data_IF_271664337212
#
_entry.id   IF_271664337212
#
_cell.length_a   1.000
_cell.length_b   1.000
_cell.length_c   1.000
_cell.angle_alpha   90.00
_cell.angle_beta   90.00
_cell.angle_gamma   90.00
#
_symmetry.space_group_name_H-M   'P 1'
#
loop_
_entity.id
_entity.type
_entity.pdbx_description
1 polymer ?
#
# COMPACT_ATOMS: atom_id res chain seq x y z
N UNK A 1 28.87 -6.47 -7.61
CA UNK A 1 28.55 -7.73 -7.82
C UNK A 1 28.13 -7.40 -9.32
N UNK A 2 28.78 -8.05 -10.44
CA UNK A 2 27.99 -7.56 -11.91
C UNK A 2 27.34 -8.38 -11.88
N UNK A 3 26.04 -7.57 -11.92
CA UNK A 3 24.36 -7.87 -12.71
C UNK A 3 24.65 -8.95 -14.33
N UNK A 4 25.09 -9.76 -14.07
CA UNK A 4 25.08 -11.32 -15.28
C UNK A 4 23.54 -10.70 -16.26
N UNK A 5 23.80 -10.03 -17.37
CA UNK A 5 22.56 -9.53 -17.99
C UNK A 5 22.17 -11.01 -18.99
N UNK A 6 22.71 -11.78 -18.81
CA UNK A 6 22.60 -12.96 -19.62
C UNK A 6 22.09 -13.92 -18.84
N UNK A 7 22.15 -14.03 -17.13
CA UNK A 7 21.13 -15.16 -16.69
C UNK A 7 19.44 -15.40 -16.73
N UNK A 8 19.74 -16.70 -17.00
CA UNK A 8 18.44 -16.92 -17.52
C UNK A 8 17.97 -17.14 -19.30
N UNK A 9 18.85 -16.76 -19.99
CA UNK A 9 18.66 -17.15 -21.43
C UNK A 9 19.47 -18.46 -21.88
N UNK A 10 18.48 -19.55 -22.06
CA UNK A 10 19.00 -20.40 -22.68
C UNK A 10 18.99 -20.98 -24.37
N UNK A 11 19.22 -22.11 -24.70
CA UNK A 11 18.74 -22.31 -25.94
C UNK A 11 18.12 -23.68 -25.65
N UNK A 12 17.42 -24.08 -26.76
CA UNK A 12 16.43 -25.24 -26.48
C UNK A 12 16.94 -26.34 -27.27
N UNK A 13 16.70 -27.76 -27.38
CA UNK A 13 16.92 -28.68 -28.35
C UNK A 13 16.82 -28.50 -29.58
N UNK A 14 15.65 -27.57 -30.33
CA UNK A 14 14.85 -27.44 -31.04
C UNK A 14 16.44 -26.57 -31.52
N UNK A 15 16.94 -25.97 -31.39
CA UNK A 15 17.91 -24.63 -31.78
C UNK A 15 17.27 -23.52 -31.27
N UNK A 16 16.30 -23.15 -31.09
CA UNK A 16 15.36 -21.80 -30.38
C UNK A 16 16.16 -21.23 -29.31
N UNK A 17 15.70 -19.97 -29.48
CA UNK A 17 16.35 -19.55 -27.61
C UNK A 17 15.25 -19.35 -26.84
N UNK A 18 15.07 -19.34 -25.60
CA UNK A 18 14.62 -19.54 -24.50
C UNK A 18 14.73 -18.56 -23.30
N UNK A 19 13.61 -17.68 -22.79
CA UNK A 19 14.50 -17.01 -22.02
C UNK A 19 13.07 -17.05 -20.23
N UNK A 20 14.08 -17.09 -19.10
CA UNK A 20 13.25 -16.85 -17.74
C UNK A 20 13.70 -15.82 -16.84
N UNK A 21 12.51 -15.63 -16.23
CA UNK A 21 13.06 -14.77 -15.49
C UNK A 21 12.14 -14.91 -14.42
N UNK A 22 12.31 -14.38 -12.87
CA UNK A 22 12.17 -14.04 -11.93
C UNK A 22 12.29 -12.63 -11.19
N UNK A 23 11.32 -11.95 -10.59
CA UNK A 23 11.06 -10.69 -10.65
C UNK A 23 10.11 -10.49 -9.68
N UNK A 24 10.56 -9.43 -8.17
CA UNK A 24 9.53 -8.85 -7.15
C UNK A 24 8.95 -7.55 -7.73
N UNK A 25 7.62 -7.46 -7.72
CA UNK A 25 7.11 -6.30 -8.19
C UNK A 25 5.89 -6.17 -7.09
N UNK A 26 5.76 -5.34 -7.01
CA UNK A 26 5.02 -4.71 -5.59
C UNK A 26 4.85 -5.64 -4.48
N UNK A 27 6.12 -5.88 -4.06
CA UNK A 27 6.11 -7.34 -3.00
C UNK A 27 5.59 -9.13 -3.40
N UNK A 28 5.35 -8.95 -4.88
CA UNK A 28 4.49 -9.82 -5.18
C UNK A 28 6.02 -10.76 -6.43
N UNK A 29 5.98 -11.85 -6.14
CA UNK A 29 7.13 -12.99 -7.14
C UNK A 29 6.61 -12.75 -8.34
N UNK A 30 6.98 -12.40 -9.17
CA UNK A 30 6.52 -12.27 -11.01
C UNK A 30 7.67 -13.24 -11.65
N UNK A 31 7.16 -14.53 -11.90
CA UNK A 31 8.22 -15.34 -12.63
C UNK A 31 7.25 -15.64 -14.15
N UNK A 32 8.21 -15.96 -15.36
CA UNK A 32 7.98 -15.65 -16.72
C UNK A 32 8.64 -17.19 -17.11
N UNK A 33 8.04 -17.73 -18.12
CA UNK A 33 9.22 -18.65 -18.92
C UNK A 33 8.89 -18.88 -20.46
N UNK A 34 9.19 -18.06 -21.29
CA UNK A 34 9.10 -18.01 -22.79
C UNK A 34 9.94 -18.74 -24.01
N UNK A 35 9.73 -18.95 -25.00
CA UNK A 35 10.21 -19.09 -25.94
C UNK A 35 9.62 -18.49 -27.10
N UNK A 36 8.95 -17.41 -27.32
CA UNK A 36 8.78 -16.31 -28.00
C UNK A 36 8.60 -14.91 -27.57
N UNK A 37 8.73 -13.71 -28.63
CA UNK A 37 8.25 -12.99 -28.21
C UNK A 37 7.06 -11.97 -28.10
N UNK A 38 7.01 -11.12 -28.05
CA UNK A 38 5.41 -10.67 -27.57
C UNK A 38 4.51 -10.80 -28.68
N UNK A 39 4.50 -10.95 -30.01
CA UNK A 39 3.80 -11.18 -31.19
C UNK A 39 3.82 -12.57 -31.27
N UNK A 40 4.01 -13.66 -30.40
CA UNK A 40 4.46 -15.13 -30.55
C UNK A 40 5.60 -15.78 -31.38
N UNK A 41 6.55 -14.80 -31.99
CA UNK A 41 7.46 -15.38 -32.65
C UNK A 41 8.36 -16.41 -32.44
N UNK A 42 8.92 -17.32 -32.82
CA UNK A 42 10.03 -17.99 -31.91
C UNK A 42 11.39 -16.94 -32.19
N UNK A 43 12.11 -17.41 -31.02
CA UNK A 43 12.94 -16.75 -30.65
C UNK A 43 14.27 -17.48 -31.34
N UNK A 44 15.08 -16.94 -32.52
CA UNK A 44 16.01 -17.46 -33.23
C UNK A 44 17.10 -17.53 -32.77
N UNK A 45 17.63 -15.94 -32.25
CA UNK A 45 18.81 -15.84 -32.01
C UNK A 45 19.02 -14.94 -30.29
N UNK A 46 20.25 -15.71 -29.88
CA UNK A 46 20.24 -15.22 -28.28
C UNK A 46 20.09 -13.81 -28.01
N UNK A 47 20.33 -12.94 -28.75
CA UNK A 47 19.95 -11.24 -29.16
C UNK A 47 18.41 -10.94 -29.36
N UNK A 48 17.82 -12.04 -29.60
CA UNK A 48 16.25 -11.77 -29.66
C UNK A 48 15.78 -11.93 -28.40
N UNK A 49 16.54 -13.47 -27.80
CA UNK A 49 15.70 -13.84 -26.40
C UNK A 49 16.49 -12.88 -25.47
N UNK A 50 17.23 -11.96 -25.42
CA UNK A 50 17.49 -10.87 -24.61
C UNK A 50 16.82 -9.72 -24.53
N UNK A 51 16.13 -9.61 -25.71
CA UNK A 51 15.50 -8.44 -26.06
C UNK A 51 13.81 -8.50 -25.20
N UNK A 52 13.75 -9.49 -25.67
CA UNK A 52 12.12 -10.39 -25.62
C UNK A 52 12.19 -10.99 -24.35
N UNK A 53 12.91 -10.72 -23.03
CA UNK A 53 13.28 -10.95 -21.86
C UNK A 53 12.80 -9.46 -20.88
N UNK A 54 13.72 -8.35 -21.53
CA UNK A 54 13.81 -7.39 -21.40
C UNK A 54 12.34 -6.79 -21.34
N UNK A 55 11.65 -6.88 -22.83
CA UNK A 55 10.36 -6.04 -22.53
C UNK A 55 9.57 -7.02 -21.53
N UNK A 56 9.82 -7.87 -21.81
CA UNK A 56 8.31 -8.55 -20.87
C UNK A 56 8.57 -8.33 -19.36
N UNK A 57 10.14 -8.37 -19.52
CA UNK A 57 10.32 -7.36 -17.72
C UNK A 57 9.78 -6.35 -17.50
N UNK A 58 9.70 -5.60 -18.60
CA UNK A 58 9.22 -3.60 -18.41
C UNK A 58 7.61 -4.14 -18.57
N UNK A 59 6.99 -4.93 -19.08
CA UNK A 59 5.23 -4.98 -19.63
C UNK A 59 4.92 -5.32 -17.61
N UNK A 60 5.63 -6.50 -17.64
CA UNK A 60 5.20 -7.08 -15.66
C UNK A 60 5.71 -5.85 -14.73
N UNK A 61 6.43 -4.98 -15.04
CA UNK A 61 6.45 -3.62 -14.03
C UNK A 61 5.36 -2.78 -14.22
N UNK A 62 5.29 -2.54 -15.34
CA UNK A 62 3.90 -1.81 -15.94
C UNK A 62 2.61 -2.45 -15.39
N UNK A 63 2.45 -4.01 -15.42
CA UNK A 63 1.26 -4.51 -14.90
C UNK A 63 0.86 -4.37 -13.80
N UNK A 64 2.45 -4.74 -12.75
CA UNK A 64 2.03 -4.09 -11.00
C UNK A 64 2.04 -3.07 -10.92
N UNK A 65 2.80 -2.26 -11.06
CA UNK A 65 2.32 0.02 -11.53
C UNK A 65 0.58 -0.05 -11.72
N UNK A 66 0.23 -0.66 -12.72
CA UNK A 66 -0.91 -0.15 -12.99
C UNK A 66 -2.19 -0.80 -11.77
N UNK A 67 -1.85 -2.64 -11.47
CA UNK A 67 -2.53 -3.09 -10.70
C UNK A 67 -2.25 -2.91 -9.12
N UNK A 68 -1.53 -1.67 -9.13
CA UNK A 68 -1.09 -1.03 -7.40
C UNK A 68 -2.06 0.78 -7.70
N UNK A 69 -1.93 1.25 -8.86
CA UNK A 69 -3.37 2.38 -9.38
C UNK A 69 -4.26 2.11 -9.26
N UNK A 70 -4.97 1.18 -9.90
CA UNK A 70 -6.08 0.66 -9.77
C UNK A 70 -7.05 0.17 -8.17
N UNK A 71 -6.07 -0.36 -7.32
CA UNK A 71 -6.32 -0.89 -5.92
C UNK A 71 -6.29 0.60 -4.92
N UNK A 72 -5.53 1.46 -5.67
CA UNK A 72 -5.59 2.78 -4.63
C UNK A 72 -6.85 3.32 -4.02
N UNK A 73 -6.60 3.32 -2.66
CA UNK A 73 -8.13 4.48 -2.44
C UNK A 73 -7.71 5.15 -1.51
N UNK A 74 -8.16 6.64 -1.78
CA UNK A 74 -8.49 7.41 -0.77
C UNK A 74 -8.83 7.25 0.31
N UNK A 75 -8.80 8.01 1.42
CA UNK A 75 -8.85 7.73 3.09
C UNK A 75 -10.55 7.78 3.31
N UNK A 76 -11.07 8.70 2.63
CA UNK A 76 -12.44 8.70 2.71
C UNK A 76 -13.14 7.33 1.86
N UNK A 77 -12.88 6.90 0.77
CA UNK A 77 -13.35 5.69 0.64
C UNK A 77 -13.39 4.70 1.58
N UNK A 78 -12.07 4.26 2.03
CA UNK A 78 -12.12 3.43 3.25
C UNK A 78 -12.42 3.50 4.17
N UNK A 79 -12.98 4.93 4.69
CA UNK A 79 -13.89 5.33 5.54
C UNK A 79 -15.32 4.91 5.30
N UNK A 80 -15.84 5.22 4.13
CA UNK A 80 -17.08 4.64 3.88
C UNK A 80 -17.08 3.16 3.89
N UNK A 81 -16.20 2.31 3.57
CA UNK A 81 -16.23 1.02 3.31
C UNK A 81 -16.47 0.52 4.59
N UNK A 82 -15.87 0.83 5.61
CA UNK A 82 -15.56 0.59 6.89
C UNK A 82 -16.85 1.29 7.60
N UNK A 83 -17.72 2.20 7.19
CA UNK A 83 -18.80 2.60 7.95
C UNK A 83 -19.71 1.34 7.15
N UNK A 84 -19.44 0.64 5.89
CA UNK A 84 -20.59 -0.03 5.22
C UNK A 84 -20.62 -1.04 6.07
N UNK A 85 -19.23 -1.72 6.62
CA UNK A 85 -18.82 -3.34 6.46
C UNK A 85 -18.41 -3.76 8.00
N UNK A 86 -17.71 -2.42 8.49
CA UNK A 86 -16.74 -2.83 9.33
C UNK A 86 -17.05 -2.19 10.96
N UNK A 87 -18.46 -1.44 10.88
CA UNK A 87 -18.83 -0.97 12.22
C UNK A 87 -20.47 -1.68 12.45
N UNK A 88 -20.74 -2.87 12.12
CA UNK A 88 -21.81 -3.71 12.18
C UNK A 88 -21.68 -4.00 13.81
N UNK A 89 -22.88 -3.68 14.06
CA UNK A 89 -23.19 -4.22 15.91
C UNK A 89 -22.36 -3.43 16.97
N UNK A 90 -21.72 -1.86 16.47
CA UNK A 90 -21.40 -0.83 17.36
C UNK A 90 -22.60 -0.04 17.66
N UNK A 91 -22.48 0.42 18.99
CA UNK A 91 -23.55 1.37 19.76
C UNK A 91 -23.81 2.32 19.31
N UNK A 92 -24.91 2.80 19.09
CA UNK A 92 -25.51 4.22 18.37
C UNK A 92 -24.79 5.20 18.37
N UNK A 93 -24.02 5.60 19.96
CA UNK A 93 -23.02 6.71 20.36
C UNK A 93 -22.20 6.48 19.98
N UNK A 94 -21.50 5.45 19.52
CA UNK A 94 -20.01 5.09 18.93
C UNK A 94 -20.22 5.60 17.71
N UNK A 95 -20.66 5.04 16.82
CA UNK A 95 -21.08 5.40 15.58
C UNK A 95 -21.42 7.23 15.03
N UNK A 96 -22.09 7.72 15.96
CA UNK A 96 -22.33 9.42 15.88
C UNK A 96 -21.11 9.74 15.91
N UNK A 97 -20.79 9.29 17.72
CA UNK A 97 -18.71 10.15 17.75
C UNK A 97 -18.11 9.86 16.58
N UNK A 98 -17.96 8.67 15.95
CA UNK A 98 -17.19 8.31 14.94
C UNK A 98 -17.18 9.15 13.61
N UNK A 99 -18.21 9.66 13.73
CA UNK A 99 -19.30 10.62 11.95
C UNK A 99 -18.71 12.18 12.35
N UNK A 100 -18.99 12.24 13.36
CA UNK A 100 -18.84 13.70 13.81
C UNK A 100 -17.44 13.79 13.92
N UNK A 101 -16.67 12.87 14.34
CA UNK A 101 -15.03 13.16 14.47
C UNK A 101 -14.27 13.11 12.91
N UNK A 102 -15.34 11.94 12.14
CA UNK A 102 -14.52 12.10 11.24
C UNK A 102 -14.90 13.54 10.16
N UNK A 103 -15.86 13.55 9.98
CA UNK A 103 -16.90 14.51 9.50
C UNK A 103 -16.20 16.78 9.86
N UNK A 104 -15.88 16.48 10.82
CA UNK A 104 -15.39 18.22 11.23
C UNK A 104 -13.91 18.33 10.94
N UNK A 105 -13.15 16.62 11.71
CA UNK A 105 -11.77 17.31 11.83
C UNK A 105 -11.00 15.99 10.57
N UNK A 106 -11.49 15.16 10.18
CA UNK A 106 -9.96 14.19 9.88
C UNK A 106 -10.18 14.45 8.24
N UNK A 107 -11.62 14.26 7.36
CA UNK A 107 -12.13 14.39 5.96
C UNK A 107 -11.64 15.55 5.41
N UNK A 108 -11.55 16.72 5.64
CA UNK A 108 -10.95 17.41 4.90
C UNK A 108 -9.50 17.61 5.15
N UNK A 109 -8.50 17.22 6.16
CA UNK A 109 -7.17 17.04 6.18
C UNK A 109 -6.74 15.54 4.99
N UNK A 110 -7.43 14.18 5.46
CA UNK A 110 -6.96 13.20 4.83
C UNK A 110 -8.36 12.63 3.97
N UNK A 111 -8.69 12.80 3.19
CA UNK A 111 -10.10 12.10 2.77
C UNK A 111 -9.85 12.30 1.15
N UNK A 112 -9.39 12.67 0.92
CA UNK A 112 -8.91 13.11 -0.72
C UNK A 112 -7.53 12.66 -0.48
N UNK A 113 -6.49 12.24 0.64
CA UNK A 113 -5.20 11.61 0.28
C UNK A 113 -5.08 10.22 -0.61
N UNK A 114 -4.34 9.17 -1.04
CA UNK A 114 -4.75 8.38 -1.32
C UNK A 114 -4.08 7.42 0.58
N UNK A 115 -4.47 6.61 0.69
CA UNK A 115 -4.27 6.08 1.73
C UNK A 115 -2.72 5.65 2.43
N UNK A 116 -1.97 5.10 1.17
CA UNK A 116 -0.80 4.51 1.12
C UNK A 116 0.57 5.37 1.21
N UNK A 117 -0.50 7.00 0.99
CA UNK A 117 0.49 8.34 0.89
C UNK A 117 1.13 8.46 2.34
N UNK A 118 -0.14 8.22 3.71
CA UNK A 118 0.24 9.10 4.78
C UNK A 118 1.24 8.03 5.89
N UNK A 119 1.75 8.70 6.24
CA UNK A 119 2.88 8.43 6.85
C UNK A 119 2.34 8.16 8.55
N UNK A 120 3.22 7.57 9.36
CA UNK A 120 3.49 7.62 11.01
C UNK A 120 3.63 8.90 11.33
N UNK A 121 4.50 9.48 10.99
CA UNK A 121 4.68 10.95 11.37
C UNK A 121 3.69 11.77 11.24
N UNK A 122 3.22 11.69 10.51
CA UNK A 122 2.16 12.32 9.64
C UNK A 122 1.03 12.52 10.56
N UNK A 123 0.93 11.26 10.78
CA UNK A 123 -0.58 11.05 12.06
C UNK A 123 -0.21 11.87 13.48
N UNK A 124 1.23 11.29 13.66
CA UNK A 124 1.96 11.88 14.89
C UNK A 124 1.94 13.42 14.78
N UNK A 125 2.36 14.06 13.93
CA UNK A 125 2.11 15.45 14.17
C UNK A 125 0.92 15.91 13.82
N UNK A 126 -0.16 15.49 13.26
CA UNK A 126 -1.56 15.72 13.36
C UNK A 126 -2.00 15.95 15.04
N UNK A 127 -2.06 14.82 15.75
CA UNK A 127 -2.33 14.61 16.84
C UNK A 127 -2.03 15.12 17.88
N UNK A 128 -0.53 15.72 17.89
CA UNK A 128 0.49 16.75 18.14
C UNK A 128 -0.27 17.76 18.08
N UNK A 129 -0.53 18.32 16.84
CA UNK A 129 -1.37 19.34 16.89
C UNK A 129 -3.18 19.66 17.83
N UNK A 130 -3.53 18.73 17.37
CA UNK A 130 -4.94 18.41 17.99
C UNK A 130 -4.59 18.88 20.02
N UNK A 131 -3.79 18.05 19.74
CA UNK A 131 -3.35 18.32 21.77
C UNK A 131 -2.97 19.58 22.27
N UNK A 132 -1.75 20.11 21.69
CA UNK A 132 -0.92 21.25 22.04
C UNK A 132 -1.67 22.50 21.43
N UNK A 133 -1.97 22.55 20.28
CA UNK A 133 -2.56 23.13 19.34
C UNK A 133 -3.95 23.93 20.03
N UNK A 134 -4.86 22.70 19.32
CA UNK A 134 -6.04 23.02 19.33
C UNK A 134 -6.92 23.03 20.73
N UNK A 135 -5.79 22.50 21.75
CA UNK A 135 -6.62 22.46 23.27
C UNK A 135 -7.33 21.51 23.90
N UNK A 136 -7.51 20.25 22.72
CA UNK A 136 -8.38 19.04 23.04
C UNK A 136 -7.66 17.98 24.64
N UNK A 137 -8.77 17.51 25.32
CA UNK A 137 -8.08 16.62 26.01
C UNK A 137 -7.53 15.58 25.69
N UNK A 138 -6.48 14.67 25.67
CA UNK A 138 -6.01 13.75 26.17
C UNK A 138 -6.92 12.86 25.53
N UNK A 139 -7.49 12.41 26.05
CA UNK A 139 -8.76 11.26 25.74
C UNK A 139 -9.80 11.72 24.53
N UNK A 140 -9.89 12.64 24.18
CA UNK A 140 -10.31 13.05 23.05
C UNK A 140 -9.75 12.63 21.88
N UNK A 141 -8.24 13.28 22.46
CA UNK A 141 -7.25 13.43 21.43
C UNK A 141 -7.08 11.74 20.69
N UNK A 142 -6.23 10.78 21.76
CA UNK A 142 -6.00 9.51 21.86
C UNK A 142 -8.11 8.81 20.72
N UNK A 143 -8.76 9.51 20.73
CA UNK A 143 -10.02 8.67 20.12
C UNK A 143 -9.64 9.08 18.71
N UNK A 144 -8.86 10.04 17.81
CA UNK A 144 -8.43 10.52 16.73
C UNK A 144 -7.91 9.40 16.08
N UNK A 145 -6.31 8.59 17.15
CA UNK A 145 -5.67 7.84 16.82
C UNK A 145 -6.73 6.49 17.17
N UNK A 146 -7.58 6.14 17.27
CA UNK A 146 -8.59 4.60 17.02
C UNK A 146 -9.18 4.90 15.85
N UNK A 147 -9.29 6.40 15.44
CA UNK A 147 -9.94 6.58 13.92
C UNK A 147 -8.98 5.87 13.07
N UNK A 148 -8.28 6.51 13.31
CA UNK A 148 -6.98 6.06 12.02
C UNK A 148 -6.65 4.53 12.32
N UNK A 149 -6.18 3.86 13.22
CA UNK A 149 -6.27 2.50 13.33
C UNK A 149 -7.77 1.65 12.48
N UNK A 150 -8.71 2.00 12.92
CA UNK A 150 -10.14 2.09 12.28
C UNK A 150 -9.97 1.52 10.68
N UNK A 151 -9.71 3.28 10.22
CA UNK A 151 -9.40 3.15 8.91
C UNK A 151 -8.40 2.40 8.49
N UNK A 152 -7.04 2.68 9.13
CA UNK A 152 -5.92 1.83 8.65
C UNK A 152 -6.14 0.34 8.25
N UNK A 153 -6.75 -0.51 9.62
CA UNK A 153 -7.07 -1.58 9.84
C UNK A 153 -8.01 -1.92 8.52
N UNK A 154 -9.17 -1.51 7.95
CA UNK A 154 -10.01 -1.56 6.97
C UNK A 154 -9.50 -1.56 5.98
N UNK A 155 -8.20 -0.36 5.31
CA UNK A 155 -7.33 -1.05 4.59
C UNK A 155 -6.88 -1.89 4.41
N UNK A 156 -6.01 -2.50 5.39
CA UNK A 156 -5.07 -3.54 5.23
C UNK A 156 -5.80 -5.10 5.12
N UNK A 157 -6.93 -5.17 6.07
CA UNK A 157 -8.05 -5.99 5.78
C UNK A 157 -8.43 -6.32 4.41
N UNK A 158 -8.35 -5.19 3.43
CA UNK A 158 -8.93 -5.04 1.73
C UNK A 158 -7.90 -5.19 0.57
N UNK A 159 -6.28 -5.21 1.55
CA UNK A 159 -4.78 -5.42 0.66
C UNK A 159 -5.21 -4.04 -0.32
N UNK A 160 -5.37 -2.81 0.84
CA UNK A 160 -4.77 -1.47 -0.19
C UNK A 160 -3.81 -1.11 0.48
N UNK A 161 -3.47 -1.39 1.73
CA UNK A 161 -2.19 -1.33 2.07
C UNK A 161 -1.11 -2.79 2.30
N UNK A 162 -0.11 -2.26 1.96
CA UNK A 162 1.23 -3.79 1.93
C UNK A 162 1.18 -3.99 3.22
N UNK A 163 1.78 -5.12 3.60
CA UNK A 163 1.77 -5.26 5.27
C UNK A 163 2.56 -4.83 6.01
N UNK A 164 4.09 -4.02 5.33
CA UNK A 164 4.88 -3.04 6.23
C UNK A 164 4.58 -2.14 6.28
N UNK A 165 3.80 -1.33 5.50
CA UNK A 165 3.01 0.06 5.66
C UNK A 165 2.21 -0.12 6.94
N UNK A 166 1.23 -1.40 7.03
CA UNK A 166 0.39 -1.48 8.13
C UNK A 166 1.14 -1.45 9.38
N UNK A 167 2.20 -2.52 9.25
CA UNK A 167 3.27 -2.77 10.52
C UNK A 167 3.75 -1.73 11.25
N UNK A 168 4.04 -0.74 10.26
CA UNK A 168 5.19 0.57 10.73
C UNK A 168 3.80 1.15 10.94
N UNK A 169 2.75 1.52 10.97
CA UNK A 169 1.41 1.76 11.84
C UNK A 169 1.08 1.58 12.90
N UNK A 170 0.74 -0.15 13.04
CA UNK A 170 0.74 -0.86 14.45
C UNK A 170 1.92 -0.84 15.12
N UNK A 171 3.13 -1.15 14.51
CA UNK A 171 3.77 -1.33 15.56
C UNK A 171 4.69 0.00 16.19
N UNK A 172 4.41 1.28 15.90
CA UNK A 172 4.54 2.05 17.01
C UNK A 172 3.76 2.19 18.19
N UNK A 173 3.64 1.48 18.75
CA UNK A 173 3.18 1.21 20.13
C UNK A 173 3.96 2.20 21.34
N UNK A 174 4.93 2.77 20.43
CA UNK A 174 5.49 4.11 21.36
C UNK A 174 5.26 5.21 20.68
N UNK A 175 3.83 5.22 19.86
CA UNK A 175 3.39 6.72 19.32
C UNK A 175 2.62 6.73 20.49
N UNK A 176 3.03 7.28 21.76
CA UNK A 176 2.68 7.89 23.06
C UNK A 176 2.83 9.12 22.59
N UNK A 177 1.41 10.28 22.53
CA UNK A 177 1.73 11.72 22.82
C UNK A 177 2.39 11.47 23.78
N UNK A 178 3.61 12.92 23.73
CA UNK A 178 3.94 12.54 24.96
C UNK A 178 3.57 13.54 25.92
N UNK A 179 2.54 13.03 26.57
CA UNK A 179 1.50 14.02 27.68
C UNK A 179 2.70 15.10 28.43
N UNK A 180 2.89 16.17 28.83
CA UNK A 180 3.60 16.47 29.80
C UNK A 180 3.59 16.22 30.84
N UNK A 181 3.67 15.59 31.72
CA UNK A 181 3.27 15.38 32.92
C UNK A 181 2.80 16.65 33.86
N UNK A 182 1.66 16.89 34.06
CA UNK A 182 1.67 18.08 34.64
C UNK A 182 1.67 18.62 35.61
N UNK A 183 2.32 19.56 36.24
CA UNK A 183 2.75 20.72 37.37
C UNK A 183 1.07 20.19 37.96
#
# INVERSE_FOLDING_TARGET
MANNKNSGIYQLENGNWAFRFVMTVDGQKVSSRKSTDEFGNKLKTKKQAIKARESAMAEARLAGKRKHEISRRTVEQVYNEYCEKGRTGRAYMTVRKQDCMWRNHMKESFGKRYIDEISVAEINDYLAEKYYKDGYSFRYTESFLKMFYLIFGQAYSRDYLDVDSYNKLCLNKNTKIHMPTGS
#
